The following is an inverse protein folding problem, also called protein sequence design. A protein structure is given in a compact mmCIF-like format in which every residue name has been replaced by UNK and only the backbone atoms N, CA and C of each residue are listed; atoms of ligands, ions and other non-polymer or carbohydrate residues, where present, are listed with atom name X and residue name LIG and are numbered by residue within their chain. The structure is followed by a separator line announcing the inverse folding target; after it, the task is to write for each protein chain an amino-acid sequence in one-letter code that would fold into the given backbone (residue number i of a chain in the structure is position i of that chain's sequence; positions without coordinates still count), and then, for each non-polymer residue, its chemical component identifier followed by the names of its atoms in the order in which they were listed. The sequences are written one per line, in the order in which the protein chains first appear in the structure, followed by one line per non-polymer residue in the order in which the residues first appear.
data_IF_567544436721
#
_entry.id   IF_567544436721
#
_cell.length_a   1.000
_cell.length_b   1.000
_cell.length_c   1.000
_cell.angle_alpha   90.00
_cell.angle_beta   90.00
_cell.angle_gamma   90.00
#
_symmetry.space_group_name_H-M   'P 1'
#
loop_
_entity.id
_entity.type
_entity.pdbx_description
1 polymer ?
#
# COMPACT_ATOMS: atom_id res chain seq x y z
N UNK A 1 -18.01 0.83 12.88
CA UNK A 1 -18.29 -0.30 12.53
C UNK A 1 -17.77 -1.49 12.49
N UNK A 2 -17.76 -2.22 12.85
CA UNK A 2 -17.43 -4.06 13.18
C UNK A 2 -16.96 -3.95 11.74
N UNK A 3 -15.77 -5.15 11.94
CA UNK A 3 -15.00 -5.76 10.68
C UNK A 3 -15.72 -6.20 9.67
N UNK A 4 -16.86 -7.21 9.96
CA UNK A 4 -17.57 -7.94 8.63
C UNK A 4 -18.52 -6.59 8.37
N UNK A 5 -18.83 -5.84 8.69
CA UNK A 5 -19.83 -4.97 7.86
C UNK A 5 -18.89 -4.11 7.02
N UNK A 6 -17.53 -3.44 7.53
CA UNK A 6 -16.57 -3.40 6.92
C UNK A 6 -16.47 -3.80 5.45
N UNK A 7 -15.98 -4.97 5.72
CA UNK A 7 -15.76 -5.74 4.77
C UNK A 7 -17.17 -6.21 3.32
N UNK A 8 -18.12 -6.06 3.72
CA UNK A 8 -19.18 -6.04 3.07
C UNK A 8 -19.20 -4.90 2.10
N UNK A 9 -19.35 -3.73 2.66
CA UNK A 9 -19.26 -2.05 2.12
C UNK A 9 -18.13 -2.64 1.33
N UNK A 10 -16.47 -2.89 2.05
CA UNK A 10 -15.48 -2.51 0.80
C UNK A 10 -15.96 -3.25 -0.44
N UNK A 11 -16.48 -4.69 -0.23
CA UNK A 11 -16.74 -5.63 -1.52
C UNK A 11 -17.50 -4.88 -2.43
N UNK A 12 -18.75 -4.43 -1.92
CA UNK A 12 -19.69 -3.29 -2.45
C UNK A 12 -18.74 -2.30 -3.67
N UNK A 13 -18.14 -1.69 -2.62
CA UNK A 13 -17.22 -0.47 -3.52
C UNK A 13 -16.49 -0.77 -4.69
N UNK A 14 -15.75 -2.26 -4.81
CA UNK A 14 -14.97 -2.45 -5.59
C UNK A 14 -16.02 -2.86 -6.88
N UNK A 15 -17.25 -3.31 -6.74
CA UNK A 15 -17.99 -3.39 -7.90
C UNK A 15 -18.39 -1.85 -8.74
N UNK A 16 -18.23 -1.15 -8.09
CA UNK A 16 -18.02 0.47 -8.64
C UNK A 16 -16.91 0.90 -9.11
N UNK A 17 -16.83 1.73 -10.03
CA UNK A 17 -15.79 2.61 -10.94
C UNK A 17 -15.05 2.92 -9.48
N UNK A 18 -13.54 2.61 -9.79
CA UNK A 18 -12.53 2.81 -8.67
C UNK A 18 -12.01 4.70 -8.64
N UNK A 19 -11.91 5.29 -7.54
CA UNK A 19 -11.34 6.66 -7.70
C UNK A 19 -10.40 6.85 -8.50
N UNK A 20 -9.13 6.23 -8.81
CA UNK A 20 -8.03 6.03 -9.35
C UNK A 20 -7.39 6.95 -9.40
N UNK A 21 -6.24 7.17 -10.22
CA UNK A 21 -5.82 8.39 -10.71
C UNK A 21 -5.72 9.94 -9.81
N UNK A 22 -7.08 10.36 -9.68
CA UNK A 22 -7.41 11.04 -9.56
C UNK A 22 -6.84 11.54 -8.03
N UNK A 23 -7.76 10.10 -7.41
CA UNK A 23 -7.70 10.28 -5.91
C UNK A 23 -5.82 9.86 -5.47
N UNK A 24 -5.19 9.11 -6.19
CA UNK A 24 -4.24 8.84 -5.60
C UNK A 24 -3.08 10.32 -6.16
N UNK A 25 -3.46 11.41 -6.71
CA UNK A 25 -2.77 12.38 -6.59
C UNK A 25 -2.97 13.43 -5.77
N UNK A 26 -3.90 13.29 -4.92
CA UNK A 26 -4.51 13.94 -3.72
C UNK A 26 -2.96 13.90 -2.54
N UNK A 27 -2.02 12.86 -2.97
CA UNK A 27 -1.10 12.32 -2.13
C UNK A 27 -0.13 12.14 -2.55
N UNK A 28 0.13 12.83 -3.88
CA UNK A 28 1.46 12.73 -4.73
C UNK A 28 2.15 14.19 -4.46
N UNK A 29 3.87 13.56 -4.59
CA UNK A 29 4.80 14.64 -4.24
C UNK A 29 4.10 15.76 -5.55
N UNK A 30 4.90 17.15 -5.45
CA UNK A 30 4.06 18.17 -5.80
C UNK A 30 5.14 18.40 -7.45
N UNK A 31 6.48 17.29 -7.34
CA UNK A 31 7.00 17.10 -8.86
C UNK A 31 6.50 16.04 -9.46
N UNK A 32 5.21 15.20 -9.11
CA UNK A 32 5.36 14.22 -9.69
C UNK A 32 4.70 13.83 -11.09
N UNK A 33 5.04 13.10 -11.87
CA UNK A 33 4.16 13.15 -13.27
C UNK A 33 2.97 12.33 -13.04
N UNK A 34 1.83 12.83 -13.87
CA UNK A 34 0.47 11.68 -13.74
C UNK A 34 1.21 10.61 -14.16
N UNK A 35 0.37 9.48 -14.18
CA UNK A 35 0.50 8.27 -15.02
C UNK A 35 0.74 8.48 -16.40
N UNK A 36 -0.06 9.42 -17.09
CA UNK A 36 0.58 9.46 -18.77
C UNK A 36 1.59 9.43 -19.11
N UNK A 37 1.82 10.27 -18.45
CA UNK A 37 3.43 11.00 -18.41
C UNK A 37 4.86 9.68 -17.86
N UNK A 38 4.19 9.38 -16.43
CA UNK A 38 4.93 7.89 -16.48
C UNK A 38 5.18 6.85 -17.12
N UNK A 39 3.90 6.56 -18.10
CA UNK A 39 3.75 5.51 -18.67
C UNK A 39 5.05 5.74 -20.07
N UNK A 40 5.29 7.30 -20.56
CA UNK A 40 5.89 8.02 -21.43
C UNK A 40 7.51 7.70 -20.94
N UNK A 41 7.59 7.88 -19.56
CA UNK A 41 9.00 7.87 -19.29
C UNK A 41 9.76 6.60 -19.15
N UNK A 42 8.61 5.61 -18.40
CA UNK A 42 8.79 4.27 -18.73
C UNK A 42 7.75 3.53 -19.66
N UNK A 43 8.06 2.94 -20.92
CA UNK A 43 7.29 2.25 -21.72
C UNK A 43 7.38 0.50 -21.22
N UNK A 44 8.32 0.12 -20.47
CA UNK A 44 8.44 -0.89 -19.97
C UNK A 44 8.46 -1.22 -18.70
N UNK A 45 7.52 -1.00 -17.46
CA UNK A 45 7.62 -1.10 -16.40
C UNK A 45 7.56 -2.58 -16.16
N UNK A 46 8.57 -2.72 -14.85
CA UNK A 46 8.55 -4.22 -14.46
C UNK A 46 7.05 -4.58 -13.18
N UNK A 47 6.43 -5.55 -13.94
CA UNK A 47 5.53 -5.56 -12.93
C UNK A 47 5.92 -6.03 -11.41
N UNK A 48 4.99 -5.88 -10.56
CA UNK A 48 5.12 -5.50 -9.17
C UNK A 48 3.50 -5.86 -8.59
N UNK A 49 3.41 -6.68 -7.18
CA UNK A 49 2.22 -6.84 -6.43
C UNK A 49 2.35 -6.15 -5.31
N UNK A 50 1.36 -5.36 -4.57
CA UNK A 50 1.50 -5.17 -3.19
C UNK A 50 -0.05 -5.78 -2.75
N UNK A 51 0.18 -6.64 -1.30
CA UNK A 51 -1.44 -6.65 -0.66
C UNK A 51 -1.90 -5.89 0.82
N UNK A 52 -2.71 -5.40 0.12
CA UNK A 52 -3.22 -4.53 1.60
C UNK A 52 -4.24 -5.59 2.55
N UNK A 53 -3.59 -6.26 3.32
CA UNK A 53 -4.39 -6.93 3.97
C UNK A 53 -5.61 -6.12 5.34
N UNK A 54 -6.54 -6.46 5.09
CA UNK A 54 -7.27 -6.46 6.07
C UNK A 54 -7.60 -7.11 7.32
N UNK A 55 -7.62 -7.41 8.09
CA UNK A 55 -7.92 -8.05 9.99
C UNK A 55 -8.72 -7.53 10.74
N UNK A 56 -9.46 -8.77 11.53
CA UNK A 56 -9.74 -7.81 12.51
C UNK A 56 -8.84 -7.78 14.13
N UNK A 57 -8.87 -6.45 14.66
CA UNK A 57 -8.35 -6.89 16.27
C UNK A 57 -9.52 -6.33 16.70
N UNK A 58 -10.09 -6.83 18.04
CA UNK A 58 -11.12 -6.14 18.80
C UNK A 58 -12.40 -5.93 17.69
N UNK A 59 -12.51 -6.95 16.85
CA UNK A 59 -13.37 -6.73 15.49
C UNK A 59 -13.78 -5.35 15.49
N UNK A 60 -12.35 -4.37 14.97
CA UNK A 60 -12.21 -3.38 14.27
C UNK A 60 -11.32 -3.61 13.19
N UNK A 61 -11.94 -3.17 12.10
CA UNK A 61 -10.75 -3.14 11.02
C UNK A 61 -9.46 -2.78 10.86
N UNK A 62 -8.37 -3.32 11.15
CA UNK A 62 -6.83 -2.92 11.04
C UNK A 62 -6.20 -3.49 9.31
N UNK A 63 -5.44 -2.67 9.02
CA UNK A 63 -4.17 -3.15 8.27
C UNK A 63 -2.90 -3.23 8.74
N UNK A 64 -1.64 -3.76 8.03
CA UNK A 64 -0.02 -3.95 8.15
C UNK A 64 0.58 -3.32 6.94
N UNK A 65 1.61 -2.41 7.55
CA UNK A 65 3.08 -1.42 6.73
C UNK A 65 3.75 -2.44 7.39
N UNK A 66 4.90 -2.16 6.77
CA UNK A 66 6.50 -2.60 6.92
C UNK A 66 7.86 -1.32 6.89
N UNK A 67 8.37 -1.10 7.45
CA UNK A 67 9.48 0.13 7.57
C UNK A 67 10.50 -1.19 7.03
N UNK A 68 10.95 -1.06 5.45
CA UNK A 68 11.99 -1.73 4.37
C UNK A 68 13.15 -1.27 5.09
N UNK A 69 13.95 -2.40 5.43
CA UNK A 69 15.68 -2.43 5.67
C UNK A 69 16.16 -1.54 4.83
N UNK A 70 17.55 -1.14 5.72
CA UNK A 70 18.01 0.39 4.69
C UNK A 70 19.20 -0.74 4.22
N UNK A 71 19.10 -0.18 2.77
CA UNK A 71 20.06 -1.20 1.79
C UNK A 71 20.63 0.05 1.04
N UNK A 72 21.24 -0.15 -0.01
CA UNK A 72 22.13 0.67 -1.04
C UNK A 72 20.37 0.55 -2.43
N UNK A 73 19.57 1.43 -2.17
CA UNK A 73 18.77 1.49 -3.46
C UNK A 73 17.49 1.99 -3.41
N UNK A 74 16.47 2.22 -4.38
CA UNK A 74 15.51 2.28 -4.07
C UNK A 74 14.53 2.16 -2.95
N UNK A 75 13.50 2.56 -1.95
CA UNK A 75 13.00 2.56 -1.35
C UNK A 75 13.41 1.92 0.11
N UNK A 76 14.77 2.19 0.28
CA UNK A 76 15.26 2.04 1.16
C UNK A 76 14.89 2.80 2.50
N UNK A 77 14.47 2.43 3.84
CA UNK A 77 14.15 2.72 4.97
C UNK A 77 12.82 2.88 4.89
N UNK A 78 12.06 2.70 3.59
CA UNK A 78 10.70 3.28 3.70
C UNK A 78 9.40 2.75 4.18
N UNK A 79 8.41 3.53 4.04
CA UNK A 79 7.19 2.25 4.79
C UNK A 79 6.47 2.30 3.12
N UNK A 80 6.10 0.69 3.39
CA UNK A 80 5.79 0.10 2.00
C UNK A 80 4.60 -0.64 2.33
N UNK A 81 3.50 -1.14 1.78
CA UNK A 81 2.63 -2.58 2.28
C UNK A 81 3.95 -3.77 1.70
N UNK A 82 3.33 -4.53 2.20
CA UNK A 82 4.30 -5.95 1.99
C UNK A 82 4.19 -6.10 0.32
N UNK A 83 4.86 -6.72 -0.56
CA UNK A 83 4.89 -6.92 -2.05
C UNK A 83 6.30 -6.50 -2.34
N UNK A 84 6.62 -7.60 -3.96
CA UNK A 84 7.93 -7.23 -4.85
C UNK A 84 7.19 -7.72 -6.00
N UNK A 85 8.37 -7.87 -7.03
CA UNK A 85 8.44 -8.45 -8.50
C UNK A 85 7.55 -9.45 -8.18
N UNK A 86 6.77 -9.82 -9.70
CA UNK A 86 6.85 -11.25 -10.37
C UNK A 86 7.98 -11.93 -10.44
N UNK A 87 7.81 -13.06 -9.83
CA UNK A 87 8.58 -14.51 -10.06
C UNK A 87 7.76 -15.26 -11.24
N UNK A 88 8.94 -15.94 -12.06
CA UNK A 88 8.91 -17.20 -13.23
C UNK A 88 7.73 -17.91 -12.23
N UNK A 89 7.94 -18.24 -10.97
CA UNK A 89 6.66 -19.47 -10.55
C UNK A 89 5.13 -18.83 -10.07
N UNK A 90 5.02 -17.60 -10.06
CA UNK A 90 4.25 -16.57 -10.34
C UNK A 90 2.57 -16.83 -11.00
N UNK A 91 1.98 -17.70 -10.73
CA UNK A 91 0.60 -17.96 -11.84
C UNK A 91 0.17 -16.90 -12.46
N UNK A 92 0.15 -15.33 -11.36
CA UNK A 92 -0.51 -14.20 -11.66
C UNK A 92 -0.14 -13.04 -10.88
N UNK A 93 -0.41 -11.77 -10.72
CA UNK A 93 0.00 -10.55 -9.88
C UNK A 93 -0.84 -11.07 -8.37
N UNK A 94 -2.30 -11.62 -8.53
CA UNK A 94 -2.28 -11.81 -7.62
C UNK A 94 -1.59 -13.49 -6.11
N UNK A 95 -1.15 -13.91 -7.21
CA UNK A 95 -0.42 -14.47 -6.58
C UNK A 95 1.26 -14.16 -6.48
N UNK A 96 2.20 -13.59 -6.64
CA UNK A 96 2.55 -12.59 -5.99
C UNK A 96 2.45 -11.42 -4.91
N UNK A 97 1.27 -10.91 -4.56
CA UNK A 97 0.60 -10.18 -3.78
C UNK A 97 0.88 -10.90 -2.65
N UNK A 98 0.28 -12.42 -2.52
CA UNK A 98 0.10 -13.50 -1.42
C UNK A 98 1.38 -13.74 -0.46
N UNK A 99 2.74 -14.34 -2.19
CA UNK A 99 4.17 -14.64 -1.89
C UNK A 99 4.96 -13.52 -0.98
N UNK A 100 4.65 -12.84 -1.49
CA UNK A 100 5.56 -11.45 -0.85
C UNK A 100 5.07 -11.29 0.53
N UNK A 101 3.33 -11.37 0.77
CA UNK A 101 3.27 -10.51 2.21
C UNK A 101 3.47 -11.95 3.04
N UNK A 102 3.40 -13.10 2.40
CA UNK A 102 3.52 -14.04 3.37
C UNK A 102 5.56 -14.67 3.42
N UNK A 103 6.10 -14.31 2.82
CA UNK A 103 7.48 -14.15 3.03
C UNK A 103 7.99 -13.11 3.70
N UNK A 104 7.54 -11.71 3.63
CA UNK A 104 7.95 -10.76 4.30
C UNK A 104 7.16 -10.55 5.84
N UNK A 105 5.99 -11.07 6.25
CA UNK A 105 5.40 -10.86 7.11
C UNK A 105 5.30 -12.61 8.09
N UNK A 106 6.00 -13.43 7.36
CA UNK A 106 5.78 -14.92 8.16
C UNK A 106 4.16 -14.90 8.56
N UNK A 107 2.66 -14.47 7.20
CA UNK A 107 1.78 -14.74 7.90
C UNK A 107 1.31 -15.59 6.76
N UNK A 108 0.60 -16.56 7.09
CA UNK A 108 0.06 -18.06 5.83
C UNK A 108 -1.44 -16.95 5.28
N UNK A 109 -1.04 -17.18 4.00
CA UNK A 109 -2.32 -16.53 3.17
C UNK A 109 -3.26 -17.06 2.65
N UNK A 110 -3.13 -18.87 2.33
CA UNK A 110 -4.07 -19.63 1.85
C UNK A 110 -5.64 -19.05 2.33
N UNK A 111 -5.90 -18.88 3.51
CA UNK A 111 -7.16 -18.27 3.73
C UNK A 111 -7.17 -16.71 3.15
N UNK A 112 -6.53 -16.24 2.97
CA UNK A 112 -6.69 -14.61 2.27
C UNK A 112 -7.80 -14.59 1.25
N UNK A 113 -8.83 -14.24 1.50
CA UNK A 113 -10.13 -13.68 0.62
C UNK A 113 -9.44 -12.36 -0.41
N UNK A 114 -9.29 -12.49 -1.74
CA UNK A 114 -9.23 -11.01 -2.40
C UNK A 114 -10.21 -10.70 -2.83
N UNK A 115 -11.05 -9.16 -2.08
CA UNK A 115 -11.59 -8.31 -2.04
C UNK A 115 -12.04 -7.69 -3.66
N UNK A 116 -10.33 -6.98 -4.46
CA UNK A 116 -10.42 -6.18 -5.43
C UNK A 116 -9.11 -5.98 -5.70
N UNK A 117 -9.06 -4.80 -6.73
CA UNK A 117 -7.76 -4.88 -6.70
C UNK A 117 -7.95 -3.11 -6.72
N UNK A 118 -7.03 -2.23 -6.53
CA UNK A 118 -7.02 -0.51 -6.67
C UNK A 118 -6.20 -0.47 -7.89
N UNK A 119 -6.74 0.78 -8.94
CA UNK A 119 -5.47 1.58 -10.01
C UNK A 119 -3.82 1.08 -10.12
N UNK A 120 -3.35 0.59 -10.78
CA UNK A 120 -2.14 0.22 -10.94
C UNK A 120 -1.42 1.43 -10.93
N UNK A 121 -0.27 1.66 -10.26
CA UNK A 121 0.50 2.72 -10.40
C UNK A 121 2.21 3.11 -10.56
N UNK A 122 2.20 3.30 -11.68
CA UNK A 122 3.87 3.61 -12.27
C UNK A 122 4.58 4.26 -11.06
N UNK A 123 5.91 3.87 -10.50
CA UNK A 123 6.66 4.51 -10.03
C UNK A 123 8.14 4.91 -10.82
N UNK A 124 8.20 5.47 -11.37
CA UNK A 124 9.58 5.81 -12.23
C UNK A 124 10.64 5.77 -11.38
N UNK A 125 10.79 6.13 -10.24
CA UNK A 125 12.30 6.18 -9.41
C UNK A 125 12.79 4.52 -9.50
N UNK A 126 11.88 3.31 -9.54
CA UNK A 126 12.08 2.19 -9.52
C UNK A 126 11.71 1.51 -10.79
N UNK A 127 10.87 2.33 -11.43
CA UNK A 127 10.84 1.41 -12.89
C UNK A 127 9.58 0.17 -12.87
N UNK A 128 8.83 0.53 -11.43
CA UNK A 128 7.42 -0.62 -11.34
C UNK A 128 6.64 0.36 -11.45
N UNK A 129 5.85 -1.00 -12.34
CA UNK A 129 4.35 -0.79 -12.31
C UNK A 129 3.37 -1.83 -11.00
N UNK A 130 3.35 -1.03 -10.42
CA UNK A 130 2.97 -1.61 -9.10
C UNK A 130 1.10 -2.01 -8.27
N UNK A 131 0.44 -3.37 -8.84
CA UNK A 131 -0.73 -3.69 -8.33
C UNK A 131 -0.88 -3.79 -7.21
N UNK A 132 -1.86 -2.85 -6.47
CA UNK A 132 -2.32 -3.06 -5.32
C UNK A 132 -3.45 -4.39 -5.09
N UNK A 133 -3.69 -5.13 -4.50
CA UNK A 133 -4.58 -5.82 -4.33
C UNK A 133 -5.25 -5.63 -2.89
N UNK A 134 -6.16 -5.89 -2.86
CA UNK A 134 -6.93 -5.85 -1.01
C UNK A 134 -7.84 -6.89 -0.76
N UNK A 135 -6.80 -7.39 0.35
CA UNK A 135 -7.43 -8.54 1.03
C UNK A 135 -7.93 -8.99 2.33
N UNK A 136 -8.73 -9.69 2.71
CA UNK A 136 -9.27 -9.61 3.96
C UNK A 136 -8.60 -11.36 4.71
N UNK A 137 -8.67 -10.96 6.18
CA UNK A 137 -8.41 -12.30 6.93
C UNK A 137 -9.57 -12.11 7.86
N UNK A 138 -10.72 -13.51 8.31
CA UNK A 138 -11.43 -13.16 9.77
C UNK A 138 -11.20 -13.23 10.79
N UNK A 139 -9.72 -13.48 10.69
CA UNK A 139 -8.63 -14.16 11.99
C UNK A 139 -7.72 -12.70 12.52
N UNK A 140 -7.78 -12.18 13.48
CA UNK A 140 -6.20 -11.27 13.75
C UNK A 140 -5.43 -12.12 13.80
N UNK A 141 -4.28 -11.32 12.79
CA UNK A 141 -2.61 -12.09 12.06
C UNK A 141 -1.70 -11.75 13.68
N UNK A 142 -0.87 -12.24 13.29
CA UNK A 142 0.35 -12.72 14.53
C UNK A 142 1.53 -12.54 13.33
N UNK A 143 2.36 -11.40 13.45
CA UNK A 143 3.28 -11.12 11.92
C UNK A 143 4.64 -11.84 12.54
N UNK A 144 5.52 -12.57 12.02
CA UNK A 144 6.58 -12.91 12.20
C UNK A 144 7.51 -12.36 11.34
N UNK A 145 7.95 -11.27 10.59
CA UNK A 145 8.86 -10.37 10.16
C UNK A 145 10.13 -11.19 9.39
N UNK A 146 10.27 -10.98 8.33
CA UNK A 146 11.50 -11.78 7.86
C UNK A 146 12.61 -10.73 8.58
N UNK A 147 13.52 -10.11 9.12
CA UNK A 147 13.90 -9.51 9.39
C UNK A 147 15.49 -8.80 8.80
N UNK A 148 15.46 -9.87 7.36
CA UNK A 148 16.17 -9.43 6.31
C UNK A 148 15.94 -8.25 5.73
N UNK A 149 14.51 -8.11 5.46
CA UNK A 149 13.80 -7.35 4.55
C UNK A 149 12.78 -5.69 5.23
N UNK A 150 12.69 -6.55 6.61
CA UNK A 150 11.72 -5.78 7.39
C UNK A 150 12.10 -5.34 8.56
N UNK A 151 12.46 -3.87 8.88
CA UNK A 151 12.97 -3.42 9.86
C UNK A 151 11.82 -3.11 11.18
N UNK A 152 10.83 -3.01 10.78
CA UNK A 152 9.80 -2.45 11.43
C UNK A 152 8.37 -2.60 10.97
N UNK A 153 7.17 -3.60 11.49
CA UNK A 153 5.65 -3.51 11.30
C UNK A 153 5.20 -2.67 11.91
N UNK A 154 4.28 -1.59 10.58
CA UNK A 154 3.02 -0.33 11.34
C UNK A 154 2.13 -1.09 11.34
N UNK A 155 1.53 -1.76 12.08
CA UNK A 155 -0.34 -1.92 12.44
C UNK A 155 -1.02 -1.23 13.30
N UNK A 156 -2.09 -0.64 12.21
CA UNK A 156 -3.35 0.33 12.18
C UNK A 156 -4.30 0.05 11.82
N UNK A 157 -5.51 0.40 13.31
CA UNK A 157 -6.88 0.60 12.25
C UNK A 157 -6.72 1.70 11.35
N UNK A 158 -7.97 1.57 10.27
CA UNK A 158 -8.24 1.95 9.33
C UNK A 158 -8.18 3.23 9.50
N UNK A 159 -9.10 3.58 10.50
CA UNK A 159 -9.93 4.71 11.04
C UNK A 159 -8.69 5.56 11.72
N UNK A 160 -8.25 5.38 12.51
CA UNK A 160 -6.56 6.29 12.69
C UNK A 160 -5.69 6.07 11.50
N UNK A 161 -5.74 5.62 11.11
CA UNK A 161 -4.79 5.50 9.32
C UNK A 161 -5.17 7.06 8.61
N UNK A 162 -6.42 6.97 8.65
CA UNK A 162 -7.35 7.82 7.61
C UNK A 162 -7.34 8.91 8.50
N UNK A 163 -7.27 9.27 9.83
CA UNK A 163 -7.79 10.73 10.21
C UNK A 163 -6.99 11.90 9.77
N UNK A 164 -7.86 13.18 9.93
CA UNK A 164 -7.53 13.86 8.73
C UNK A 164 -6.51 14.55 9.85
N UNK A 165 -5.80 14.27 11.02
CA UNK A 165 -5.00 15.05 11.91
C UNK A 165 -3.53 14.26 11.30
N UNK A 166 -3.70 12.92 10.91
CA UNK A 166 -2.14 12.41 10.75
C UNK A 166 -2.18 12.42 9.36
N UNK A 167 -2.14 13.99 8.80
CA UNK A 167 -1.62 14.30 7.52
C UNK A 167 -1.25 15.38 7.53
N UNK A 168 0.11 15.53 7.12
CA UNK A 168 0.80 16.56 6.78
C UNK A 168 1.67 16.77 5.71
N UNK A 169 1.95 17.90 4.87
CA UNK A 169 2.86 18.13 4.42
C UNK A 169 4.56 17.91 4.96
N UNK A 170 4.86 16.68 4.51
CA UNK A 170 6.35 16.81 5.08
C UNK A 170 7.39 17.19 4.13
N UNK A 171 8.84 17.01 4.36
CA UNK A 171 10.00 17.36 3.62
C UNK A 171 10.80 15.95 3.82
N UNK A 172 10.54 15.56 3.02
CA UNK A 172 11.23 13.76 2.16
C UNK A 172 12.35 14.09 1.99
N UNK A 173 12.67 13.17 1.70
CA UNK A 173 14.49 12.79 0.83
C UNK A 173 14.01 11.30 -0.37
N UNK A 174 14.13 11.96 -1.11
CA UNK A 174 14.03 11.11 -2.55
C UNK A 174 15.31 10.20 -2.75
N UNK A 175 14.67 8.86 -2.08
CA UNK A 175 16.16 7.57 -2.49
C UNK A 175 16.89 7.92 -4.24
N UNK A 176 16.29 8.10 -4.69
CA UNK A 176 17.05 8.24 -6.36
C UNK A 176 18.05 9.34 -6.86
N UNK A 177 17.46 10.15 -5.73
CA UNK A 177 18.30 11.62 -6.43
C UNK A 177 19.22 12.49 -4.99
N UNK A 178 18.97 11.66 -3.91
CA UNK A 178 19.21 12.31 -2.56
C UNK A 178 18.71 13.98 -2.35
N UNK A 179 17.59 14.39 -3.12
CA UNK A 179 16.88 15.27 -3.26
C UNK A 179 16.17 15.57 -2.42
N UNK A 180 15.79 16.72 -1.27
CA UNK A 180 14.67 16.84 -0.35
C UNK A 180 13.74 17.47 -0.75
N UNK A 181 12.54 17.05 -0.99
CA UNK A 181 11.43 17.28 -1.78
C UNK A 181 9.98 17.65 -0.45
N UNK A 182 9.03 18.39 -0.64
CA UNK A 182 8.13 18.52 -0.34
C UNK A 182 6.69 17.23 -0.74
N UNK A 183 6.05 16.51 0.32
CA UNK A 183 5.34 15.70 -0.30
C UNK A 183 4.23 15.53 1.13
N UNK A 184 2.86 15.66 0.29
CA UNK A 184 1.79 15.18 1.22
C UNK A 184 2.01 13.41 1.97
N UNK A 185 2.18 13.50 3.91
CA UNK A 185 1.99 12.20 4.13
C UNK A 185 1.50 12.02 5.10
N UNK A 186 0.91 10.52 5.09
CA UNK A 186 0.59 10.49 6.61
C UNK A 186 1.20 9.85 7.61
N UNK A 187 1.27 10.44 8.81
CA UNK A 187 2.15 10.41 9.47
C UNK A 187 1.55 9.01 10.93
N UNK A 188 2.19 7.87 11.02
CA UNK A 188 1.41 6.61 11.74
C UNK A 188 2.57 6.12 12.98
N UNK A 189 2.33 6.52 14.35
CA UNK A 189 3.41 6.06 15.17
C UNK A 189 4.49 6.36 14.83
N UNK A 190 4.78 7.92 14.50
CA UNK A 190 6.05 8.69 14.16
C UNK A 190 7.08 8.16 12.33
N UNK A 191 6.16 7.28 11.81
CA UNK A 191 6.31 6.97 11.01
C UNK A 191 5.81 7.41 9.74
N UNK A 192 6.36 8.47 8.84
CA UNK A 192 6.20 9.14 7.30
C UNK A 192 6.03 8.13 6.59
N UNK A 193 4.80 7.85 6.14
CA UNK A 193 4.22 7.41 4.91
C UNK A 193 3.95 8.41 3.91
N UNK A 194 4.33 8.43 2.84
CA UNK A 194 4.86 9.33 1.76
C UNK A 194 4.79 8.68 0.42
N UNK A 195 4.77 9.26 -0.84
CA UNK A 195 5.14 8.73 -2.08
C UNK A 195 4.00 7.53 -2.77
N UNK A 196 4.56 6.57 -3.30
CA UNK A 196 3.52 5.64 -3.97
C UNK A 196 2.62 4.98 -2.71
N UNK A 197 2.89 4.15 -1.84
CA UNK A 197 2.18 4.18 -0.41
C UNK A 197 1.05 5.28 -0.04
N UNK A 198 1.42 6.43 -0.12
CA UNK A 198 0.60 7.32 0.21
C UNK A 198 -0.26 7.17 -0.54
N UNK A 199 -0.23 7.50 -1.95
CA UNK A 199 -1.10 7.69 -2.97
C UNK A 199 -1.99 6.40 -3.48
N UNK A 200 -1.55 5.04 -2.58
CA UNK A 200 -2.37 3.91 -2.44
C UNK A 200 -3.26 3.94 -1.21
N UNK A 201 -2.66 4.48 -0.41
CA UNK A 201 -3.61 4.73 0.32
C UNK A 201 -4.87 5.96 0.27
N UNK A 202 -4.47 6.57 -0.35
CA UNK A 202 -5.27 7.97 -0.37
C UNK A 202 -6.09 7.74 -1.50
N UNK A 203 -6.43 6.69 -2.19
CA UNK A 203 -7.43 6.05 -3.43
C UNK A 203 -7.68 4.90 -2.48
N UNK A 204 -7.48 4.00 -1.68
CA UNK A 204 -8.13 3.14 -0.53
C UNK A 204 -9.24 3.82 0.64
N UNK A 205 -8.60 5.10 0.58
CA UNK A 205 -9.29 5.89 1.54
C UNK A 205 -10.65 6.81 1.06
N UNK A 206 -10.65 6.99 -0.43
CA UNK A 206 -11.33 7.31 -1.23
C UNK A 206 -12.56 6.44 -1.47
N UNK A 207 -12.10 5.29 -1.67
CA UNK A 207 -13.13 4.04 -1.45
C UNK A 207 -13.65 4.24 -0.05
N UNK A 208 -13.21 3.99 0.77
CA UNK A 208 -13.30 3.59 2.44
C UNK A 208 -14.73 4.88 2.63
N UNK A 209 -14.38 5.53 2.25
CA UNK A 209 -15.05 7.27 2.66
C UNK A 209 -16.29 7.26 1.67
N UNK A 210 -16.87 6.21 0.65
CA UNK A 210 -18.25 6.08 0.23
C UNK A 210 -19.23 5.30 1.24
N UNK A 211 -18.56 4.81 2.39
CA UNK A 211 -19.58 4.45 3.49
C UNK A 211 -18.71 5.14 4.80
N UNK A 212 -19.89 5.37 5.70
CA UNK A 212 -19.12 6.18 7.29
C UNK A 212 -18.76 4.47 8.05
N UNK A 213 -17.46 4.47 8.19
CA UNK A 213 -16.70 3.65 8.99
C UNK A 213 -15.68 4.08 9.79
#
# INVERSE_FOLDING_TARGET
MEFAEFVENVRLEFKKELPGEKAQMLMSPLSRATQKQAIKLIPNPTPSAILILFYPINNIPHTILMVRNSYDGHHSGQVSFPGGKVEDSDKNLTHTALREFEEEMGVDTKKVEILGELSSLIIPPSGFRVSPFVGMLHETIYPKPDKTEVAETIESSLKYLFDSNNKSLQTVQSSAKNIKLKAPAYIINGNVIWGATAMILSELESVCKRFDF
#
